data_IF_700254185746
#
_entry.id   IF_700254185746
#
_cell.length_a   1.000
_cell.length_b   1.000
_cell.length_c   1.000
_cell.angle_alpha   90.00
_cell.angle_beta   90.00
_cell.angle_gamma   90.00
#
_symmetry.space_group_name_H-M   'P 1'
#
loop_
_entity.id
_entity.type
_entity.pdbx_description
1 polymer ?
#
# COMPACT_ATOMS: atom_id res chain seq x y z
N UNK A 1 -12.65 3.12 12.92
CA UNK A 1 -12.17 4.47 13.66
C UNK A 1 -10.86 4.70 12.10
N UNK A 2 -11.41 6.00 11.91
CA UNK A 2 -10.30 6.72 10.40
C UNK A 2 -9.04 6.94 11.29
N UNK A 3 -7.70 6.91 10.39
CA UNK A 3 -6.56 7.08 10.44
C UNK A 3 -6.62 8.01 11.20
N UNK A 4 -5.57 8.22 12.50
CA UNK A 4 -5.10 9.65 13.02
C UNK A 4 -4.02 10.31 12.09
N UNK A 5 -3.67 10.07 10.86
CA UNK A 5 -2.86 10.38 10.11
C UNK A 5 -3.04 11.76 9.33
N UNK A 6 -1.72 12.48 8.88
CA UNK A 6 -1.95 13.72 8.59
C UNK A 6 -1.31 13.31 6.86
N UNK A 7 -1.05 11.99 6.35
CA UNK A 7 -0.09 11.27 5.12
C UNK A 7 -1.58 11.59 4.33
N UNK A 8 -1.60 12.24 3.07
CA UNK A 8 -2.29 11.79 2.10
C UNK A 8 -2.87 10.18 1.87
N UNK A 9 -1.45 9.48 1.67
CA UNK A 9 -1.73 7.97 1.30
C UNK A 9 -2.08 7.10 2.55
N UNK A 10 -3.23 7.45 4.30
CA UNK A 10 -3.38 7.43 4.92
C UNK A 10 -5.03 7.31 4.45
N UNK A 11 -5.47 8.57 4.00
CA UNK A 11 -7.04 8.31 3.18
C UNK A 11 -7.12 7.45 2.22
N UNK A 12 -6.13 7.33 1.53
CA UNK A 12 -6.08 6.18 0.17
C UNK A 12 -5.72 4.55 0.87
N UNK A 13 -5.34 4.59 1.80
CA UNK A 13 -5.16 3.03 2.76
C UNK A 13 -6.66 2.60 3.56
N UNK A 14 -7.50 4.02 4.05
CA UNK A 14 -8.60 4.50 4.43
C UNK A 14 -10.06 3.85 3.08
N UNK A 15 -9.67 4.11 2.24
CA UNK A 15 -10.61 4.01 1.03
C UNK A 15 -10.39 2.91 0.69
N UNK A 16 -8.98 2.05 0.47
CA UNK A 16 -8.29 0.76 -0.17
C UNK A 16 -9.67 0.02 1.09
N UNK A 17 -9.48 0.02 2.72
CA UNK A 17 -10.32 -0.28 3.52
C UNK A 17 -11.42 -0.62 3.05
N UNK A 18 -12.64 0.07 2.82
CA UNK A 18 -13.78 0.36 1.97
C UNK A 18 -13.78 -0.90 0.65
N UNK A 19 -12.95 -0.73 -0.27
CA UNK A 19 -12.82 -1.15 -1.36
C UNK A 19 -12.75 -2.69 -1.18
N UNK A 20 -12.02 -3.07 -0.02
CA UNK A 20 -11.92 -4.27 0.49
C UNK A 20 -13.55 -5.14 1.02
N UNK A 21 -13.98 -4.21 1.82
CA UNK A 21 -15.03 -4.83 2.07
C UNK A 21 -16.20 -4.80 1.12
N UNK A 22 -15.91 -5.09 -0.56
CA UNK A 22 -16.76 -4.94 -1.38
C UNK A 22 -16.67 -6.16 -2.32
N UNK A 23 -18.10 -6.59 -3.17
CA UNK A 23 -17.57 -7.75 -4.03
C UNK A 23 -16.33 -7.96 -4.37
N UNK A 24 -16.11 -6.76 -5.43
CA UNK A 24 -15.03 -6.31 -6.00
C UNK A 24 -13.16 -6.45 -4.87
N UNK A 25 -13.34 -6.14 -4.14
CA UNK A 25 -12.60 -6.59 -2.78
C UNK A 25 -11.95 -7.67 -2.57
N UNK A 26 -13.37 -8.68 -2.11
CA UNK A 26 -12.97 -9.69 -2.01
C UNK A 26 -12.82 -11.02 -3.12
N UNK A 27 -12.68 -10.42 -4.25
CA UNK A 27 -12.42 -10.78 -5.19
C UNK A 27 -10.72 -10.68 -5.55
N UNK A 28 -9.56 -9.73 -5.00
CA UNK A 28 -8.88 -9.35 -5.22
C UNK A 28 -8.06 -10.32 -4.17
N UNK A 29 -8.53 -10.51 -2.56
CA UNK A 29 -8.46 -11.30 -1.47
C UNK A 29 -7.98 -12.72 -2.08
N UNK A 30 -8.55 -13.15 -2.80
CA UNK A 30 -8.83 -14.56 -3.38
C UNK A 30 -7.30 -14.40 -4.69
N UNK A 31 -7.37 -13.71 -5.53
CA UNK A 31 -6.27 -13.62 -6.51
C UNK A 31 -4.96 -13.22 -5.97
N UNK A 32 -4.53 -12.38 -4.79
CA UNK A 32 -3.74 -11.77 -4.24
C UNK A 32 -3.55 -12.09 -2.96
N UNK A 33 -3.36 -13.08 -2.73
CA UNK A 33 -3.49 -13.71 -0.81
C UNK A 33 -2.00 -13.71 -0.30
N UNK A 34 -1.82 -12.06 0.07
CA UNK A 34 -0.60 -11.52 0.50
C UNK A 34 -0.50 -10.46 1.48
N UNK A 35 0.35 -10.77 2.39
CA UNK A 35 0.36 -9.27 2.96
C UNK A 35 1.13 -8.54 3.21
N UNK A 36 1.13 -6.95 2.88
CA UNK A 36 2.11 -6.04 2.57
C UNK A 36 1.89 -4.73 3.71
N UNK A 37 3.62 -4.49 4.15
CA UNK A 37 3.76 -3.98 4.79
C UNK A 37 3.86 -2.56 4.23
N UNK A 38 3.54 -0.98 4.77
CA UNK A 38 4.16 -0.02 4.08
C UNK A 38 4.47 0.81 5.32
N UNK A 39 6.08 1.77 4.93
CA UNK A 39 6.67 2.37 5.77
C UNK A 39 6.44 3.66 5.20
N UNK A 40 5.84 4.98 5.43
CA UNK A 40 5.51 6.20 4.26
C UNK A 40 6.11 6.83 5.59
N UNK A 41 6.86 7.87 4.86
CA UNK A 41 7.49 9.09 4.92
C UNK A 41 6.40 9.80 4.77
N UNK A 42 6.62 10.55 5.79
CA UNK A 42 6.00 12.28 5.05
C UNK A 42 6.99 13.28 3.71
N UNK A 43 8.49 13.12 4.30
CA UNK A 43 9.38 13.30 3.26
C UNK A 43 10.57 12.80 2.78
N UNK A 44 11.41 12.32 3.91
CA UNK A 44 12.55 11.39 4.12
C UNK A 44 12.25 9.92 4.38
N UNK A 45 12.75 8.79 3.40
CA UNK A 45 12.48 7.58 3.83
C UNK A 45 13.81 7.20 4.72
N UNK A 46 12.65 6.57 5.53
CA UNK A 46 13.43 6.32 6.99
C UNK A 46 12.82 7.39 8.31
N UNK A 47 12.53 8.59 7.83
CA UNK A 47 12.12 9.78 9.37
C UNK A 47 10.68 10.22 9.42
N UNK A 48 10.68 9.83 10.79
CA UNK A 48 9.03 9.84 10.79
C UNK A 48 7.92 8.94 10.13
N UNK A 49 8.37 7.31 9.69
CA UNK A 49 7.55 6.86 9.17
C UNK A 49 6.35 6.53 9.77
N UNK A 50 5.14 6.52 9.12
CA UNK A 50 3.90 5.55 9.18
C UNK A 50 4.12 4.53 8.69
N UNK A 51 3.50 3.74 9.73
CA UNK A 51 3.70 1.97 9.35
C UNK A 51 1.82 1.62 9.09
N UNK A 52 1.77 1.10 8.22
CA UNK A 52 0.47 0.43 7.61
C UNK A 52 0.75 -1.25 7.12
N UNK A 53 -0.62 -1.53 7.14
CA UNK A 53 -0.37 -3.28 7.02
C UNK A 53 -1.49 -3.74 6.08
N UNK A 54 -1.63 -3.83 5.30
CA UNK A 54 -2.28 -4.28 3.91
C UNK A 54 -2.22 -5.57 3.89
N UNK A 55 -3.95 -6.52 4.74
CA UNK A 55 -3.32 -8.11 4.83
C UNK A 55 -4.38 -8.58 3.72
N UNK A 56 -4.35 -8.75 2.47
CA UNK A 56 -5.30 -9.14 1.56
C UNK A 56 -5.89 -10.80 1.59
N UNK A 57 -4.73 -11.38 2.56
CA UNK A 57 -5.49 -12.76 2.98
C UNK A 57 -6.96 -12.64 3.40
N UNK A 58 -6.72 -11.02 5.17
CA UNK A 58 -8.12 -11.21 5.57
C UNK A 58 -9.23 -10.32 4.61
N UNK A 59 -8.40 -9.14 3.99
CA UNK A 59 -9.25 -7.88 3.51
C UNK A 59 -9.24 -6.80 4.14
N UNK A 60 -8.12 -7.02 5.09
CA UNK A 60 -8.10 -5.96 5.97
C UNK A 60 -6.94 -4.99 5.95
N UNK A 61 -7.45 -3.59 6.08
CA UNK A 61 -6.38 -2.54 6.01
C UNK A 61 -5.99 -1.96 7.80
N UNK A 62 -4.69 -2.10 8.45
CA UNK A 62 -4.83 -1.50 9.89
C UNK A 62 -3.15 -0.26 9.82
N UNK A 63 -3.33 0.20 10.75
CA UNK A 63 -2.14 1.23 11.16
C UNK A 63 -0.91 0.02 12.01
N UNK A 64 -0.04 0.45 11.86
CA UNK A 64 0.62 -0.54 12.70
C UNK A 64 1.59 -1.65 12.11
N UNK A 65 2.84 -1.93 12.02
CA UNK A 65 3.65 -3.38 11.87
C UNK A 65 2.78 -4.13 11.90
N UNK A 66 2.75 -5.26 11.15
CA UNK A 66 2.45 -6.53 10.66
C UNK A 66 3.03 -7.58 11.76
N UNK A 67 1.97 -8.04 12.92
CA UNK A 67 2.42 -8.85 13.83
C UNK A 67 3.69 -10.02 13.30
N UNK A 68 3.40 -10.30 12.22
CA UNK A 68 3.93 -11.62 11.47
C UNK A 68 5.08 -10.97 10.43
N UNK A 69 5.50 -12.05 9.62
CA UNK A 69 6.31 -11.44 8.53
C UNK A 69 5.41 -11.24 7.45
N UNK A 70 5.83 -9.97 6.82
CA UNK A 70 4.57 -9.68 5.31
C UNK A 70 5.36 -9.94 4.10
N UNK A 71 4.87 -10.44 3.16
CA UNK A 71 5.30 -10.91 2.21
C UNK A 71 6.31 -9.80 1.09
N UNK A 72 5.92 -8.83 1.58
CA UNK A 72 6.64 -7.44 1.00
C UNK A 72 6.82 -6.29 2.18
N UNK A 73 7.47 -5.47 1.94
CA UNK A 73 7.46 -4.03 2.93
C UNK A 73 8.01 -3.32 1.64
N UNK A 74 7.58 -2.00 1.35
CA UNK A 74 7.59 -1.04 0.99
C UNK A 74 7.91 -0.46 1.87
N UNK A 75 9.02 1.16 1.25
CA UNK A 75 9.15 2.05 2.03
C UNK A 75 9.51 3.54 1.28
N UNK A 76 8.52 4.24 1.27
CA UNK A 76 8.57 5.42 0.16
C UNK A 76 8.14 6.57 0.89
N UNK A 77 7.97 7.88 0.33
CA UNK A 77 7.38 8.75 0.48
C UNK A 77 5.77 9.15 0.19
N UNK A 78 5.60 9.92 1.22
CA UNK A 78 3.93 9.66 1.16
C UNK A 78 3.45 10.16 -0.21
N UNK A 79 4.45 11.23 -0.96
CA UNK A 79 4.07 11.57 -2.33
C UNK A 79 4.09 10.84 -3.13
N UNK A 80 5.11 9.86 -3.18
CA UNK A 80 5.22 8.73 -4.18
C UNK A 80 4.37 7.74 -4.14
N UNK A 81 4.18 7.50 -2.69
CA UNK A 81 2.98 6.19 -2.66
C UNK A 81 1.52 6.68 -3.68
N UNK A 82 0.95 8.09 -2.77
CA UNK A 82 0.30 8.60 -3.93
C UNK A 82 0.39 8.67 -5.26
N UNK A 83 1.42 8.76 -6.04
CA UNK A 83 1.73 8.76 -7.38
C UNK A 83 1.76 7.32 -7.92
N UNK A 84 1.93 6.39 -7.33
CA UNK A 84 2.18 5.04 -7.69
C UNK A 84 0.40 4.03 -7.38
N UNK A 85 -0.21 4.73 -6.63
CA UNK A 85 -1.90 4.60 -6.06
C UNK A 85 -2.17 5.10 -7.28
N UNK A 86 -2.00 6.12 -7.48
CA UNK A 86 -2.56 6.83 -8.91
C UNK A 86 -2.58 6.20 -10.32
N UNK A 87 -1.55 5.53 -10.18
CA UNK A 87 -0.82 4.94 -11.33
C UNK A 87 0.16 5.96 -12.39
N UNK A 88 0.50 6.96 -11.44
CA UNK A 88 1.27 8.36 -12.05
C UNK A 88 2.48 8.32 -11.80
N UNK A 89 2.90 6.85 -11.28
CA UNK A 89 4.43 6.54 -11.01
C UNK A 89 4.38 5.05 -11.25
N UNK A 90 5.09 4.58 -12.51
CA UNK A 90 5.36 2.89 -12.45
C UNK A 90 6.39 2.50 -11.07
N UNK A 91 5.57 1.39 -10.21
CA UNK A 91 6.37 0.96 -9.04
C UNK A 91 7.90 0.55 -9.28
N UNK A 92 8.17 -0.56 -10.37
CA UNK A 92 9.56 -0.88 -10.74
C UNK A 92 10.49 0.40 -10.92
N UNK A 93 10.09 1.16 -11.77
CA UNK A 93 10.62 2.70 -11.91
C UNK A 93 10.99 3.10 -11.13
N UNK A 94 10.15 3.10 -9.73
CA UNK A 94 9.90 4.15 -8.79
C UNK A 94 11.12 3.11 -7.99
N UNK A 95 11.30 1.92 -7.70
CA UNK A 95 12.43 1.09 -7.08
C UNK A 95 13.70 1.42 -7.46
N UNK A 96 13.85 1.59 -8.70
CA UNK A 96 15.21 1.15 -9.36
C UNK A 96 15.86 2.80 -9.24
N UNK A 97 15.18 3.64 -8.48
CA UNK A 97 15.30 5.82 -9.01
C UNK A 97 15.64 5.57 -7.40
N UNK A 98 15.47 4.62 -6.67
CA UNK A 98 15.30 4.86 -4.93
C UNK A 98 14.48 5.27 -4.43
N UNK A 99 12.94 5.79 -4.92
CA UNK A 99 12.34 6.24 -4.31
C UNK A 99 11.40 5.60 -3.63
N UNK A 100 11.57 4.73 -3.91
CA UNK A 100 10.80 2.79 -3.15
C UNK A 100 11.81 1.93 -3.01
N UNK A 101 12.16 1.82 -1.80
CA UNK A 101 12.37 0.37 -1.03
C UNK A 101 11.87 -0.62 -1.13
N UNK A 102 12.47 -2.00 -1.28
CA UNK A 102 11.26 -2.96 -1.43
C UNK A 102 11.78 -3.97 -0.61
N UNK A 103 11.33 -4.92 0.78
CA UNK A 103 11.79 -5.94 1.54
C UNK A 103 11.27 -6.82 1.21
N UNK A 104 11.93 -8.00 1.46
CA UNK A 104 11.00 -9.20 1.05
C UNK A 104 10.94 -9.81 0.34
N UNK A 105 9.52 -10.64 -0.77
CA UNK A 105 9.64 -11.21 -1.90
C UNK A 105 9.60 -10.22 -3.19
N UNK A 106 10.13 -10.32 -3.94
CA UNK A 106 10.27 -9.06 -5.13
C UNK A 106 8.85 -9.92 -6.01
N UNK A 107 8.66 -11.38 -6.27
CA UNK A 107 7.76 -11.54 -6.83
C UNK A 107 6.46 -11.26 -6.49
N UNK A 108 6.17 -11.04 -4.41
CA UNK A 108 5.34 -10.61 -4.25
C UNK A 108 4.75 -9.14 -4.48
N UNK A 109 5.55 -8.14 -4.13
CA UNK A 109 5.92 -7.17 -4.63
C UNK A 109 5.41 -7.01 -5.52
N UNK A 110 5.88 -7.45 -6.66
CA UNK A 110 5.29 -7.36 -8.23
C UNK A 110 3.80 -7.70 -8.69
N UNK A 111 2.63 -8.19 -7.73
CA UNK A 111 1.62 -8.57 -7.01
C UNK A 111 1.48 -7.35 -6.72
N UNK A 112 1.95 -6.17 -6.45
CA UNK A 112 1.38 -5.58 -5.51
C UNK A 112 0.88 -3.89 -7.10
N UNK A 113 -0.29 -3.93 -7.78
CA UNK A 113 -0.19 -2.93 -8.77
C UNK A 113 -1.40 -2.28 -8.56
N UNK A 114 -1.39 -0.98 -8.96
CA UNK A 114 -2.24 0.16 -9.12
C UNK A 114 -4.15 0.04 -8.73
N UNK A 115 -3.98 -1.75 -10.04
CA UNK A 115 -5.45 -1.82 -9.71
C UNK A 115 -5.86 -2.90 -8.71
N UNK A 116 -5.21 -2.77 -7.36
CA UNK A 116 -5.40 -3.41 -5.91
C UNK A 116 -6.31 -2.04 -5.28
N UNK A 117 -6.29 -0.66 -5.79
CA UNK A 117 -7.09 0.45 -5.47
C UNK A 117 -8.02 0.26 -5.96
N UNK A 118 -9.62 1.45 -5.40
CA UNK A 118 -10.36 1.30 -6.26
C UNK A 118 -9.65 2.88 -6.98
N UNK A 119 -10.50 2.31 -8.56
CA UNK A 119 -9.89 2.74 -9.43
C UNK A 119 -10.81 4.20 -9.61
N UNK A 120 -10.08 5.68 -9.79
CA UNK A 120 -10.48 6.36 -9.40
C UNK A 120 -11.80 6.43 -10.40
N UNK A 121 -13.18 6.29 -10.01
CA UNK A 121 -14.35 7.03 -11.34
C UNK A 121 -14.03 8.03 -11.70
N UNK A 122 -13.63 8.25 -13.24
CA UNK A 122 -13.96 9.43 -14.48
C UNK A 122 -14.72 10.05 -13.66
N UNK A 123 -14.62 11.67 -12.83
CA UNK A 123 -15.12 12.51 -12.83
C UNK A 123 -14.90 13.10 -14.16
#
# INVERSE_FOLDING_TARGET
>A
MATNSTLKSAALLDQMKLHLSTEAGKQLTKKIPLVYQFNIAPKKIGINEEIFTVDLKKGEVTQGPFEGKPDATFSLKDEDFVKVALGKMNPQFAFMRGAMKIKGSLSAAQKFTPDIFPKPSKM
#
